data_IF_029010349720
#
_entry.id   IF_029010349720
#
_cell.length_a   1.000
_cell.length_b   1.000
_cell.length_c   1.000
_cell.angle_alpha   90.00
_cell.angle_beta   90.00
_cell.angle_gamma   90.00
#
_symmetry.space_group_name_H-M   'P 1'
#
loop_
_entity.id
_entity.type
_entity.pdbx_description
1 polymer ?
#
# COMPACT_ATOMS: atom_id res chain seq x y z
N UNK A 1 8.93 13.88 -37.76
CA UNK A 1 9.05 14.23 -36.74
C UNK A 1 8.61 15.35 -35.55
N UNK A 2 8.40 16.35 -36.34
CA UNK A 2 7.50 17.26 -35.84
C UNK A 2 5.92 17.41 -35.78
N UNK A 3 5.53 16.28 -36.50
CA UNK A 3 3.67 15.87 -36.25
C UNK A 3 3.39 14.96 -35.00
N UNK A 4 4.12 14.44 -34.62
CA UNK A 4 4.18 13.32 -33.76
C UNK A 4 4.26 13.58 -32.28
N UNK A 5 5.26 15.30 -32.33
CA UNK A 5 5.68 16.18 -30.96
C UNK A 5 4.64 16.98 -30.45
N UNK A 6 3.99 17.33 -31.94
CA UNK A 6 2.75 18.44 -31.88
C UNK A 6 1.74 17.53 -31.39
N UNK A 7 1.25 16.70 -31.82
CA UNK A 7 0.37 15.67 -31.66
C UNK A 7 0.19 15.16 -29.98
N UNK A 8 1.88 15.15 -29.69
CA UNK A 8 1.89 14.38 -27.87
C UNK A 8 1.32 15.66 -27.34
N UNK A 9 1.64 16.95 -27.68
CA UNK A 9 1.62 18.37 -26.84
C UNK A 9 -0.23 18.10 -26.98
N UNK A 10 -0.83 17.81 -27.53
CA UNK A 10 -1.64 18.64 -27.73
C UNK A 10 -2.72 17.38 -27.21
N UNK A 11 -2.54 16.32 -27.04
CA UNK A 11 -3.18 15.35 -26.17
C UNK A 11 -2.11 15.19 -24.71
N UNK A 12 -1.86 15.85 -24.51
CA UNK A 12 -1.06 15.94 -23.20
C UNK A 12 -1.82 15.95 -21.80
N UNK A 13 -2.85 16.84 -21.69
CA UNK A 13 -3.33 16.87 -20.34
C UNK A 13 -4.53 15.39 -20.55
N UNK A 14 -4.94 15.09 -21.76
CA UNK A 14 -5.68 13.82 -21.89
C UNK A 14 -5.10 13.02 -21.67
N UNK A 15 -3.70 12.61 -21.03
CA UNK A 15 -3.12 11.50 -20.27
C UNK A 15 -2.59 11.58 -19.65
N UNK A 16 -2.19 13.02 -19.09
CA UNK A 16 -1.64 13.41 -17.55
C UNK A 16 -2.91 13.59 -16.38
N UNK A 17 -3.98 13.74 -17.05
CA UNK A 17 -5.01 13.92 -15.69
C UNK A 17 -5.29 12.61 -15.30
N UNK A 18 -5.64 11.86 -15.93
CA UNK A 18 -5.88 9.98 -15.58
C UNK A 18 -4.54 9.98 -14.66
N UNK A 19 -3.06 10.10 -14.96
CA UNK A 19 -2.46 9.52 -14.31
C UNK A 19 -2.31 9.97 -13.16
N UNK A 20 -2.29 11.56 -13.19
CA UNK A 20 -1.99 12.08 -11.80
C UNK A 20 -3.44 11.68 -10.76
N UNK A 21 -4.68 11.31 -11.26
CA UNK A 21 -5.73 10.82 -10.69
C UNK A 21 -5.26 9.64 -10.33
N UNK A 22 -4.69 8.33 -10.80
CA UNK A 22 -4.31 7.44 -10.59
C UNK A 22 -3.15 7.31 -9.42
N UNK A 23 -2.36 8.26 -9.27
CA UNK A 23 -0.87 8.69 -8.30
C UNK A 23 -1.80 8.39 -7.33
N UNK A 24 -2.84 9.95 -6.95
CA UNK A 24 -3.15 9.78 -5.82
C UNK A 24 -4.13 9.25 -5.69
N UNK A 25 -4.87 8.54 -5.59
CA UNK A 25 -5.75 7.18 -6.00
C UNK A 25 -4.63 6.17 -5.10
N UNK A 26 -3.53 6.05 -5.59
CA UNK A 26 -3.05 5.14 -5.36
C UNK A 26 -1.69 5.12 -3.77
N UNK A 27 -1.77 6.49 -3.44
CA UNK A 27 -1.29 7.24 -3.02
C UNK A 27 -2.35 7.07 -1.37
N UNK A 28 -3.39 7.30 -1.69
CA UNK A 28 -4.81 7.04 -0.76
C UNK A 28 -4.83 5.93 -0.10
N UNK A 29 -5.01 5.00 -0.77
CA UNK A 29 -5.15 3.05 -0.92
C UNK A 29 -3.80 3.08 -0.05
N UNK A 30 -2.80 3.23 -0.29
CA UNK A 30 -1.48 2.84 0.77
C UNK A 30 -1.54 3.61 1.68
N UNK A 31 -1.84 4.39 2.13
CA UNK A 31 -1.67 5.42 2.99
C UNK A 31 -3.12 5.07 4.08
N UNK A 32 -4.00 4.38 3.59
CA UNK A 32 -5.52 3.53 3.99
C UNK A 32 -4.37 2.40 4.88
N UNK A 33 -4.44 1.62 4.03
CA UNK A 33 -3.55 -0.12 4.09
C UNK A 33 -2.38 0.25 5.36
N UNK A 34 -1.26 1.34 5.06
CA UNK A 34 -0.58 1.25 6.15
C UNK A 34 -1.29 2.35 7.28
N UNK A 35 -1.92 2.58 7.59
CA UNK A 35 -3.40 3.28 8.85
C UNK A 35 -3.82 1.82 9.22
N UNK A 36 -4.30 1.00 8.27
CA UNK A 36 -4.88 -0.80 8.81
C UNK A 36 -3.78 -1.19 9.50
N UNK A 37 -2.81 -1.24 8.68
CA UNK A 37 -1.28 -2.29 8.89
C UNK A 37 -0.90 -1.71 10.38
N UNK A 38 -0.85 -0.34 10.62
CA UNK A 38 -0.46 -0.24 11.60
C UNK A 38 -1.63 -0.16 13.27
N UNK A 39 -2.38 0.07 12.81
CA UNK A 39 -3.92 -0.48 13.54
C UNK A 39 -3.90 -1.90 14.45
N UNK A 40 -3.72 -2.91 13.28
CA UNK A 40 -3.35 -4.38 13.50
C UNK A 40 -2.14 -4.55 14.37
N UNK A 41 -0.92 -4.15 13.92
CA UNK A 41 -0.32 -4.05 14.83
C UNK A 41 0.44 -3.69 16.15
N UNK A 42 -0.41 -2.58 16.62
CA UNK A 42 -0.60 -2.09 17.96
C UNK A 42 -1.61 -2.50 18.51
N UNK A 43 -2.57 -3.19 18.04
CA UNK A 43 -3.26 -4.46 18.80
C UNK A 43 -3.12 -6.10 19.10
N UNK A 44 -2.12 -6.19 18.00
CA UNK A 44 -2.18 -7.73 18.07
C UNK A 44 -0.45 -8.24 18.73
N UNK A 45 0.09 -7.00 18.60
CA UNK A 45 1.79 -6.98 18.85
C UNK A 45 2.33 -8.30 18.02
N UNK A 46 1.90 -8.23 17.19
CA UNK A 46 2.60 -9.22 15.68
C UNK A 46 3.24 -8.14 15.01
N UNK A 47 4.74 -8.53 14.94
CA UNK A 47 5.67 -8.21 13.81
C UNK A 47 5.02 -8.25 12.63
N UNK A 48 4.69 -7.08 11.76
CA UNK A 48 4.05 -6.97 10.42
C UNK A 48 4.99 -5.78 9.96
N UNK A 49 5.69 -6.07 8.45
CA UNK A 49 6.48 -5.26 7.77
C UNK A 49 5.70 -4.63 6.95
N UNK A 50 5.78 -3.37 6.99
CA UNK A 50 5.23 -1.56 6.47
C UNK A 50 6.33 -0.99 5.69
N UNK A 51 7.54 -1.73 5.80
CA UNK A 51 8.37 -0.74 4.39
C UNK A 51 8.02 -0.80 2.97
N UNK A 52 7.11 -1.73 2.52
CA UNK A 52 6.12 -1.86 1.60
C UNK A 52 5.79 -0.71 1.24
N UNK A 53 4.61 -0.06 2.25
CA UNK A 53 3.65 0.49 2.12
C UNK A 53 4.31 2.22 1.81
N UNK A 54 5.36 2.61 2.31
CA UNK A 54 6.26 3.73 2.93
C UNK A 54 6.78 3.24 1.47
N UNK A 55 7.52 2.75 0.60
CA UNK A 55 8.11 2.66 -0.53
C UNK A 55 7.19 2.90 -2.17
N UNK A 56 5.98 2.41 -1.96
CA UNK A 56 5.10 2.62 -2.44
C UNK A 56 4.54 4.33 -2.39
N UNK A 57 4.41 4.84 -1.38
CA UNK A 57 3.55 6.10 -1.00
C UNK A 57 4.69 6.55 -1.69
N UNK A 58 5.71 6.64 -1.22
CA UNK A 58 7.19 7.86 -1.34
C UNK A 58 7.02 7.97 -3.38
N UNK A 59 6.86 6.51 -3.93
CA UNK A 59 7.34 6.73 -5.00
C UNK A 59 6.03 7.36 -5.85
N UNK A 60 4.86 6.96 -5.69
CA UNK A 60 3.75 7.73 -6.33
C UNK A 60 3.55 8.89 -5.69
N UNK A 61 4.02 9.48 -4.70
CA UNK A 61 3.99 10.85 -4.27
C UNK A 61 5.11 11.77 -5.39
N UNK A 62 6.41 11.10 -6.07
CA UNK A 62 7.37 11.47 -6.17
C UNK A 62 6.74 12.08 -8.06
N UNK A 63 5.97 10.44 -8.40
CA UNK A 63 5.51 10.66 -9.67
C UNK A 63 4.20 11.75 -9.63
N UNK A 64 3.71 11.93 -8.63
CA UNK A 64 2.15 12.59 -9.13
C UNK A 64 2.89 14.55 -8.53
N UNK A 65 4.14 14.94 -7.99
CA UNK A 65 4.37 16.08 -8.15
C UNK A 65 4.97 16.24 -9.53
N UNK A 66 5.82 14.86 -10.35
CA UNK A 66 6.40 15.14 -11.58
C UNK A 66 4.81 15.41 -12.74
N UNK A 67 4.36 14.83 -12.32
CA UNK A 67 3.14 14.99 -13.12
C UNK A 67 2.62 16.29 -13.20
N UNK A 68 2.12 17.02 -12.23
CA UNK A 68 1.82 18.35 -11.96
C UNK A 68 2.62 19.26 -12.73
N UNK A 69 4.01 19.32 -12.60
CA UNK A 69 5.00 19.61 -13.00
C UNK A 69 5.36 20.01 -14.57
N UNK A 70 4.61 18.44 -15.20
CA UNK A 70 3.95 18.61 -16.50
C UNK A 70 3.19 19.44 -17.44
N UNK A 71 1.73 19.29 -16.45
CA UNK A 71 0.80 20.05 -16.51
C UNK A 71 1.20 21.34 -16.46
N UNK A 72 1.79 21.87 -15.31
CA UNK A 72 2.22 23.36 -15.59
C UNK A 72 3.07 23.77 -16.35
N UNK A 73 4.16 23.19 -17.04
CA UNK A 73 5.37 23.36 -17.93
C UNK A 73 4.94 22.50 -19.20
N UNK A 74 3.78 22.80 -19.95
CA UNK A 74 3.62 21.63 -20.68
C UNK A 74 5.04 21.71 -22.48
N UNK A 75 5.59 22.77 -22.39
CA UNK A 75 6.53 22.95 -23.58
C UNK A 75 8.21 22.04 -22.72
N UNK A 76 8.29 22.44 -21.45
CA UNK A 76 9.23 21.91 -20.75
C UNK A 76 8.69 19.99 -20.64
N UNK A 77 7.60 19.58 -21.30
CA UNK A 77 7.30 17.80 -20.54
C UNK A 77 8.66 16.75 -20.51
N UNK A 78 9.42 16.77 -21.46
CA UNK A 78 10.73 16.26 -21.60
C UNK A 78 11.07 16.38 -20.39
N UNK A 79 11.94 17.46 -20.21
CA UNK A 79 12.48 17.45 -19.28
C UNK A 79 12.09 17.07 -17.52
N UNK A 80 10.74 17.64 -17.42
CA UNK A 80 9.65 17.39 -16.30
C UNK A 80 9.92 15.52 -16.59
N UNK A 81 9.84 14.92 -17.33
CA UNK A 81 9.23 13.60 -17.57
C UNK A 81 10.29 12.98 -16.61
N UNK A 82 11.80 13.53 -16.93
CA UNK A 82 13.04 12.98 -16.92
C UNK A 82 13.11 13.56 -14.58
N UNK A 83 12.90 14.82 -14.64
CA UNK A 83 12.74 15.16 -13.31
C UNK A 83 11.47 13.91 -12.63
N UNK A 84 10.82 13.93 -13.48
CA UNK A 84 9.02 13.27 -12.36
C UNK A 84 9.77 11.26 -11.76
N UNK A 85 10.24 10.69 -13.46
CA UNK A 85 11.21 9.93 -12.63
C UNK A 85 12.57 9.92 -11.49
N UNK A 86 12.91 11.14 -11.47
CA UNK A 86 14.11 11.38 -10.58
C UNK A 86 13.28 11.56 -9.29
N UNK A 87 12.64 11.98 -9.21
CA UNK A 87 11.29 12.06 -7.66
C UNK A 87 10.89 10.84 -7.19
N UNK A 88 10.40 10.44 -8.95
CA UNK A 88 9.91 8.55 -7.77
C UNK A 88 11.15 7.73 -7.47
N UNK A 89 12.21 8.11 -7.99
CA UNK A 89 13.10 7.09 -7.51
C UNK A 89 13.83 7.54 -6.06
N UNK A 90 13.99 9.08 -5.95
CA UNK A 90 14.17 10.06 -4.82
C UNK A 90 12.82 9.45 -3.98
N UNK A 91 11.73 9.29 -3.75
CA UNK A 91 10.49 9.00 -3.02
C UNK A 91 10.52 7.61 -2.73
N UNK A 92 11.47 6.49 -3.59
CA UNK A 92 11.63 5.50 -3.40
C UNK A 92 12.36 5.07 -2.10
N UNK A 93 13.79 5.97 -2.51
CA UNK A 93 14.56 5.72 -1.46
C UNK A 93 14.38 6.37 0.08
N UNK A 94 13.13 7.52 -0.36
CA UNK A 94 13.19 7.74 1.37
C UNK A 94 11.78 7.19 1.84
N UNK A 95 11.09 6.62 1.28
CA UNK A 95 10.53 6.17 2.29
C UNK A 95 10.64 4.17 1.83
N UNK A 96 12.14 3.79 1.04
CA UNK A 96 12.44 2.61 1.89
C UNK A 96 13.04 2.47 3.38
N UNK A 97 13.68 3.62 3.22
CA UNK A 97 14.88 4.16 4.37
C UNK A 97 13.51 4.00 5.78
N UNK A 98 12.74 5.09 5.57
CA UNK A 98 11.35 5.27 6.79
C UNK A 98 10.86 4.31 7.09
N UNK A 99 10.42 3.39 6.10
CA UNK A 99 10.06 1.67 6.40
C UNK A 99 10.66 1.30 6.77
N UNK A 100 11.79 1.22 6.62
CA UNK A 100 12.80 -0.15 7.17
C UNK A 100 13.23 0.53 8.51
N UNK A 101 13.55 1.82 9.03
CA UNK A 101 13.65 2.12 10.05
C UNK A 101 12.08 1.77 11.22
N UNK A 102 11.13 2.22 10.36
CA UNK A 102 9.98 1.87 11.32
C UNK A 102 9.75 0.72 11.37
N UNK A 103 10.10 -0.61 10.91
CA UNK A 103 10.07 -1.87 10.79
C UNK A 103 11.11 -2.14 11.75
N UNK A 104 12.10 -1.56 11.69
CA UNK A 104 13.45 -1.95 12.79
C UNK A 104 13.04 -1.85 14.07
N UNK A 105 12.22 -0.23 14.66
CA UNK A 105 11.66 0.05 15.84
C UNK A 105 10.79 -0.94 16.43
N UNK A 106 9.72 -1.51 15.62
CA UNK A 106 9.12 -2.26 15.94
C UNK A 106 9.30 -3.40 16.11
N UNK A 107 10.69 -4.26 15.19
CA UNK A 107 11.15 -5.38 16.14
C UNK A 107 11.31 -5.25 17.34
N UNK A 108 12.48 -4.09 17.39
CA UNK A 108 13.16 -3.81 18.73
C UNK A 108 12.07 -3.96 20.05
N UNK A 109 10.81 -3.62 19.64
CA UNK A 109 9.56 -3.86 20.71
C UNK A 109 9.09 -4.70 20.87
N UNK A 110 9.08 -5.52 19.73
CA UNK A 110 8.37 -6.78 19.87
C UNK A 110 9.68 -8.30 19.97
N UNK A 111 11.07 -7.52 20.27
CA UNK A 111 12.34 -8.50 21.00
C UNK A 111 12.05 -8.30 22.50
N UNK A 112 11.88 -7.08 22.77
CA UNK A 112 11.67 -6.81 24.66
C UNK A 112 10.97 -7.00 25.07
N UNK A 113 9.92 -7.29 24.46
CA UNK A 113 8.12 -7.55 25.12
C UNK A 113 8.47 -9.48 24.80
N UNK A 114 9.00 -10.12 24.21
CA UNK A 114 9.59 -11.51 24.15
C UNK A 114 10.29 -11.74 25.01
N UNK A 115 11.07 -11.20 25.66
CA UNK A 115 11.83 -11.21 26.61
C UNK A 115 11.71 -11.39 28.27
N UNK A 116 10.34 -10.74 28.23
CA UNK A 116 9.66 -10.45 29.17
C UNK A 116 8.82 -11.64 29.82
N UNK A 117 8.31 -12.56 30.70
CA UNK A 117 7.42 -13.43 31.22
C UNK A 117 5.77 -13.06 30.34
N UNK A 118 5.63 -11.71 30.58
CA UNK A 118 4.69 -11.25 29.93
C UNK A 118 4.71 -11.37 28.36
N UNK A 119 6.07 -11.13 27.66
CA UNK A 119 6.08 -11.24 26.63
C UNK A 119 5.80 -11.98 25.77
N UNK A 120 6.41 -13.29 26.17
CA UNK A 120 6.54 -14.92 26.08
C UNK A 120 4.62 -15.11 25.69
N UNK A 121 4.10 -14.60 26.68
CA UNK A 121 2.06 -14.97 27.08
C UNK A 121 1.62 -14.31 25.80
N UNK A 122 2.09 -13.26 25.24
CA UNK A 122 1.63 -12.22 24.42
C UNK A 122 2.31 -12.81 22.92
N UNK A 123 3.03 -12.96 22.46
CA UNK A 123 3.52 -13.80 21.44
C UNK A 123 2.63 -14.90 21.25
N UNK A 124 2.56 -15.86 22.14
CA UNK A 124 1.82 -17.26 22.54
C UNK A 124 0.34 -17.20 21.69
N UNK A 125 -0.37 -16.05 22.74
CA UNK A 125 -1.85 -15.63 22.24
C UNK A 125 -1.90 -14.87 21.11
N UNK A 126 -0.63 -14.02 20.58
CA UNK A 126 -0.78 -13.69 19.22
C UNK A 126 -0.81 -14.58 18.22
N UNK A 127 -0.12 -15.54 18.30
CA UNK A 127 0.15 -17.07 17.04
C UNK A 127 -1.05 -17.83 17.04
N UNK A 128 -2.01 -17.65 18.61
CA UNK A 128 -3.59 -18.49 18.21
C UNK A 128 -4.17 -17.68 17.96
N UNK A 129 -4.19 -16.32 18.16
CA UNK A 129 -5.02 -15.40 17.51
C UNK A 129 -5.12 -15.01 16.23
N UNK A 130 -4.04 -15.30 15.61
CA UNK A 130 -3.55 -15.28 14.14
C UNK A 130 -4.29 -16.45 13.55
N UNK A 131 -4.04 -18.05 14.14
CA UNK A 131 -4.52 -19.15 13.66
C UNK A 131 -6.10 -19.23 13.74
N UNK A 132 -6.73 -18.84 14.82
CA UNK A 132 -8.04 -19.08 14.92
C UNK A 132 -9.07 -17.88 14.04
N UNK A 133 -8.18 -16.74 13.26
CA UNK A 133 -8.45 -15.86 12.67
C UNK A 133 -8.45 -15.81 11.30
N UNK A 134 -7.34 -17.35 10.73
CA UNK A 134 -7.77 -17.71 9.93
C UNK A 134 -8.03 -18.72 9.42
N UNK A 135 -8.77 -19.55 10.59
CA UNK A 135 -10.20 -21.19 10.45
C UNK A 135 -11.23 -20.07 10.26
N UNK A 136 -11.55 -18.96 11.35
CA UNK A 136 -12.99 -18.57 11.25
C UNK A 136 -12.95 -17.64 9.86
N UNK A 137 -12.04 -17.07 8.90
CA UNK A 137 -12.24 -16.72 7.31
C UNK A 137 -12.07 -17.60 6.21
N UNK A 138 -11.60 -18.98 6.77
CA UNK A 138 -11.96 -20.38 6.03
C UNK A 138 -13.35 -20.85 6.37
N UNK A 139 -13.79 -21.00 7.79
CA UNK A 139 -15.11 -21.27 7.75
C UNK A 139 -16.12 -20.57 7.75
N UNK A 140 -15.98 -19.60 7.00
CA UNK A 140 -17.20 -18.34 6.32
C UNK A 140 -16.98 -18.52 4.98
N UNK A 141 -16.24 -18.95 4.40
CA UNK A 141 -15.95 -19.72 3.01
C UNK A 141 -16.73 -20.61 2.56
N UNK A 142 -16.76 -21.66 3.34
CA UNK A 142 -17.46 -23.08 3.39
C UNK A 142 -19.04 -22.85 3.78
N UNK A 143 -19.21 -21.76 4.11
CA UNK A 143 -20.51 -22.16 4.61
C UNK A 143 -21.38 -21.17 3.01
N UNK A 144 -21.00 -20.16 2.73
CA UNK A 144 -21.14 -19.83 1.45
C UNK A 144 -21.58 -20.94 0.27
N UNK A 145 -20.79 -21.84 0.44
CA UNK A 145 -20.46 -22.90 -0.14
C UNK A 145 -21.95 -24.00 -0.46
N UNK A 146 -21.80 -23.98 0.37
CA UNK A 146 -23.26 -25.22 0.66
C UNK A 146 -24.68 -24.79 -0.32
N UNK A 147 -25.08 -25.19 -1.03
CA UNK A 147 -26.25 -24.87 -2.02
C UNK A 147 -27.55 -25.23 -0.62
N UNK A 148 -28.54 -24.65 -0.55
CA UNK A 148 -29.68 -24.94 0.41
C UNK A 148 -30.61 -25.62 -0.88
N UNK A 149 -30.22 -27.21 -0.68
CA UNK A 149 -31.33 -27.86 -1.22
C UNK A 149 -32.22 -27.82 -0.20
N UNK A 150 -33.10 -27.06 -0.08
CA UNK A 150 -34.31 -27.20 0.60
C UNK A 150 -35.68 -27.29 -0.86
N UNK A 151 -36.14 -28.15 -1.46
CA UNK A 151 -36.48 -29.06 -2.05
C UNK A 151 -37.68 -29.35 -1.35
N UNK A 152 -38.99 -28.88 -0.73
CA UNK A 152 -39.78 -29.16 -0.40
C UNK A 152 -40.48 -30.23 -0.95
N UNK A 153 -41.06 -31.52 -0.39
CA UNK A 153 -42.11 -32.18 -0.63
C UNK A 153 -42.73 -31.72 -0.43
N UNK A 154 -44.09 -31.16 -1.47
CA UNK A 154 -45.44 -30.69 -1.17
C UNK A 154 -46.58 -32.10 -1.67
N UNK A 155 -46.71 -32.95 -1.13
CA UNK A 155 -48.26 -33.85 -1.46
C UNK A 155 -49.18 -32.93 -2.35
#
# INVERSE_FOLDING_TARGET
>A
MHTALQWLYDNLYNYMIPICGLCVLRVVVSFLELAHMKRLRDKKFVFRRVSGQYREIGTFTGLFIGSVLICLFPRLSLLFAVVAAGLAVVGYRIGKRTGEEADRIWQEVVNELAASEEGEKVNALSIESNIHGLIDTLDVFDEEATPSDDAGDAQ
#
